data_IF_857942465420
#
_entry.id   IF_857942465420
#
_cell.length_a   1.000
_cell.length_b   1.000
_cell.length_c   1.000
_cell.angle_alpha   90.00
_cell.angle_beta   90.00
_cell.angle_gamma   90.00
#
_symmetry.space_group_name_H-M   'P 1'
#
loop_
_entity.id
_entity.type
_entity.pdbx_description
1 polymer ?
#
# COMPACT_ATOMS: atom_id res chain seq x y z
N UNK A 1 -27.96 -3.48 12.22
CA UNK A 1 -27.50 -2.23 11.11
C UNK A 1 -27.96 -2.34 9.82
N UNK A 2 -27.90 -1.46 9.15
CA UNK A 2 -28.64 -1.05 7.86
C UNK A 2 -26.69 -1.34 6.87
N UNK A 3 -27.28 -1.89 5.97
CA UNK A 3 -26.43 -2.10 5.03
C UNK A 3 -26.22 -0.65 3.93
N UNK A 4 -25.77 0.34 3.84
CA UNK A 4 -25.83 0.99 2.78
C UNK A 4 -25.18 0.98 1.19
N UNK A 5 -25.01 0.84 0.41
CA UNK A 5 -23.95 0.34 -0.63
C UNK A 5 -23.48 1.74 -1.22
N UNK A 6 -22.70 2.27 -1.25
CA UNK A 6 -21.52 3.12 -1.97
C UNK A 6 -22.19 3.25 -3.31
N UNK A 7 -22.79 4.50 -3.70
CA UNK A 7 -22.83 4.52 -5.17
C UNK A 7 -22.18 4.78 -6.38
N UNK A 8 -20.71 5.17 -5.84
CA UNK A 8 -19.48 5.47 -6.52
C UNK A 8 -18.23 4.82 -6.27
N UNK A 9 -16.92 4.31 -6.95
CA UNK A 9 -15.77 3.36 -6.83
C UNK A 9 -16.09 2.30 -7.58
N UNK A 10 -15.29 1.53 -7.99
CA UNK A 10 -15.66 0.32 -8.69
C UNK A 10 -15.65 -1.34 -8.11
N UNK A 11 -16.20 -1.03 -6.63
CA UNK A 11 -15.86 -2.49 -6.11
C UNK A 11 -17.62 -2.15 -5.03
N UNK A 12 -17.73 -3.30 -4.70
CA UNK A 12 -18.78 -3.18 -3.49
C UNK A 12 -17.95 -2.59 -2.05
N UNK A 13 -19.16 -1.40 -1.82
CA UNK A 13 -18.64 -0.89 -0.26
C UNK A 13 -19.60 -0.33 0.68
N UNK A 14 -19.57 -1.02 1.92
CA UNK A 14 -21.30 -0.41 2.29
C UNK A 14 -20.63 0.17 4.03
N UNK A 15 -21.48 1.61 3.96
CA UNK A 15 -21.78 1.92 4.98
C UNK A 15 -22.39 1.51 6.04
N UNK A 16 -21.79 0.81 7.18
CA UNK A 16 -22.99 -0.27 8.48
C UNK A 16 -23.32 1.47 9.53
N UNK A 17 -24.43 1.31 9.45
CA UNK A 17 -25.28 2.59 10.81
C UNK A 17 -25.19 2.00 11.92
N UNK A 18 -25.06 2.90 12.71
CA UNK A 18 -25.51 2.46 14.08
C UNK A 18 -27.41 2.60 14.14
N UNK A 19 -27.84 1.64 14.88
CA UNK A 19 -29.00 0.99 15.26
C UNK A 19 -30.09 2.38 15.51
N UNK A 20 -29.46 3.52 16.17
CA UNK A 20 -30.03 4.45 16.99
C UNK A 20 -30.30 5.40 16.18
N UNK A 21 -31.29 6.20 16.10
CA UNK A 21 -32.07 7.44 15.45
C UNK A 21 -31.91 8.17 14.40
N UNK A 22 -30.10 8.85 14.74
CA UNK A 22 -29.49 9.50 13.64
C UNK A 22 -29.14 8.72 13.19
N UNK A 23 -29.48 7.84 12.81
CA UNK A 23 -28.76 6.68 11.73
C UNK A 23 -27.16 7.03 11.27
N UNK A 24 -26.31 7.21 11.68
CA UNK A 24 -24.87 7.91 11.42
C UNK A 24 -23.90 6.48 11.08
N UNK A 25 -22.93 6.52 10.04
CA UNK A 25 -21.78 5.79 9.59
C UNK A 25 -21.10 5.71 11.11
N UNK A 26 -20.41 4.00 11.18
CA UNK A 26 -20.00 3.65 12.41
C UNK A 26 -18.74 2.61 11.67
N UNK A 27 -18.74 2.10 10.45
CA UNK A 27 -17.93 1.32 9.98
C UNK A 27 -17.55 1.50 8.08
N UNK A 28 -17.51 1.57 7.61
CA UNK A 28 -17.06 1.04 5.92
C UNK A 28 -16.63 -0.79 5.82
N UNK A 29 -17.63 -1.53 5.13
CA UNK A 29 -17.39 -3.08 4.67
C UNK A 29 -17.34 -3.29 3.51
N UNK A 30 -15.73 -3.75 3.06
CA UNK A 30 -15.34 -4.14 1.68
C UNK A 30 -15.77 -5.37 1.79
N UNK A 31 -16.45 -6.06 1.02
CA UNK A 31 -16.58 -7.58 0.21
C UNK A 31 -15.55 -8.11 -0.44
N UNK A 32 -14.79 -9.15 0.09
CA UNK A 32 -13.85 -9.85 -0.86
C UNK A 32 -14.60 -10.49 -2.19
N UNK A 33 -15.98 -10.94 -2.37
CA UNK A 33 -16.40 -11.29 -3.67
C UNK A 33 -17.09 -10.51 -4.44
N UNK A 34 -17.30 -9.08 -3.52
CA UNK A 34 -17.77 -7.95 -4.28
C UNK A 34 -16.65 -6.63 -4.98
N UNK A 35 -15.16 -7.27 -4.69
CA UNK A 35 -14.38 -6.62 -5.20
C UNK A 35 -14.21 -7.00 -7.25
N UNK A 36 -13.75 -5.57 -7.79
CA UNK A 36 -13.22 -5.74 -9.16
C UNK A 36 -13.10 -7.01 -9.79
N UNK A 37 -13.68 -7.37 -10.81
CA UNK A 37 -13.44 -8.67 -11.37
C UNK A 37 -14.08 -9.74 -10.51
N UNK A 38 -14.60 -9.59 -9.04
CA UNK A 38 -14.93 -10.72 -8.57
C UNK A 38 -16.62 -11.33 -8.83
N UNK A 39 -16.66 -12.58 -8.34
CA UNK A 39 -18.40 -13.16 -9.10
C UNK A 39 -19.37 -12.08 -8.29
N UNK A 40 -19.37 -11.87 -7.56
CA UNK A 40 -20.74 -11.21 -7.00
C UNK A 40 -20.61 -9.56 -6.98
N UNK A 41 -19.67 -8.46 -7.87
CA UNK A 41 -19.53 -7.64 -7.85
C UNK A 41 -20.62 -6.89 -8.50
N UNK A 42 -21.35 -6.00 -7.70
CA UNK A 42 -23.20 -5.65 -7.86
C UNK A 42 -23.06 -4.31 -8.75
N UNK A 43 -21.55 -3.77 -9.18
CA UNK A 43 -20.94 -2.76 -10.13
C UNK A 43 -20.98 -3.17 -11.75
N UNK A 44 -21.92 -2.63 -12.98
CA UNK A 44 -21.30 -2.70 -13.88
C UNK A 44 -19.75 -2.45 -14.04
N UNK A 45 -19.33 -3.40 -14.62
CA UNK A 45 -17.70 -4.06 -15.06
C UNK A 45 -17.40 -2.75 -15.64
N UNK A 46 -16.72 -1.91 -15.48
CA UNK A 46 -16.69 -0.88 -16.46
C UNK A 46 -15.42 -1.05 -17.46
N UNK A 47 -15.03 -2.25 -16.92
CA UNK A 47 -13.87 -3.16 -17.49
C UNK A 47 -14.48 -3.43 -19.30
N UNK A 48 -14.16 -2.94 -20.16
CA UNK A 48 -14.24 -3.50 -21.83
C UNK A 48 -13.60 -4.88 -21.68
N UNK A 49 -14.57 -5.81 -22.50
CA UNK A 49 -14.07 -7.01 -22.69
C UNK A 49 -12.93 -7.50 -22.04
N UNK A 50 -12.99 -8.18 -20.92
CA UNK A 50 -11.98 -9.07 -20.71
C UNK A 50 -10.18 -8.69 -21.47
N UNK A 51 -9.60 -7.85 -21.59
CA UNK A 51 -8.19 -7.49 -21.99
C UNK A 51 -7.87 -6.93 -20.03
N UNK A 52 -7.11 -7.70 -19.67
CA UNK A 52 -6.17 -7.53 -18.43
C UNK A 52 -6.14 -6.53 -17.92
N UNK A 53 -6.02 -4.97 -18.27
CA UNK A 53 -5.56 -3.64 -18.07
C UNK A 53 -6.63 -2.83 -17.10
N UNK A 54 -7.47 -3.51 -16.43
CA UNK A 54 -8.05 -2.43 -15.72
C UNK A 54 -8.22 -2.95 -14.37
N UNK A 55 -7.18 -3.99 -13.63
CA UNK A 55 -6.68 -4.37 -12.59
C UNK A 55 -5.46 -3.57 -12.79
N UNK A 56 -4.71 -2.89 -11.22
CA UNK A 56 -3.69 -2.78 -11.33
C UNK A 56 -2.57 -3.63 -11.70
N UNK A 57 -1.29 -3.57 -12.04
CA UNK A 57 -0.05 -4.12 -12.19
C UNK A 57 0.45 -4.75 -11.12
N UNK A 58 -0.05 -6.66 -10.82
CA UNK A 58 0.98 -6.89 -9.68
C UNK A 58 -0.18 -6.91 -8.35
N UNK A 59 -1.80 -7.02 -8.65
CA UNK A 59 -2.63 -7.37 -7.43
C UNK A 59 -4.12 -8.38 -8.66
N UNK A 60 -3.86 -9.27 -7.39
CA UNK A 60 -5.08 -10.43 -8.12
C UNK A 60 -6.16 -10.17 -7.43
N UNK A 61 -7.86 -10.38 -8.21
CA UNK A 61 -9.22 -9.92 -7.38
C UNK A 61 -9.24 -10.57 -6.13
N UNK A 62 -9.67 -10.43 -5.49
CA UNK A 62 -10.00 -10.75 -4.26
C UNK A 62 -8.56 -10.87 -3.13
N UNK A 63 -7.73 -9.77 -3.28
CA UNK A 63 -6.74 -10.15 -2.16
C UNK A 63 -6.86 -8.70 -1.59
N UNK A 64 -7.72 -7.61 -2.03
CA UNK A 64 -8.08 -6.31 -1.27
C UNK A 64 -8.45 -5.83 0.36
N UNK A 65 -8.97 -6.94 0.89
CA UNK A 65 -10.15 -6.98 2.18
C UNK A 65 -8.54 -7.36 3.22
N UNK A 66 -7.66 -8.33 2.67
CA UNK A 66 -6.50 -8.16 3.19
C UNK A 66 -5.37 -7.41 2.93
N UNK A 67 -5.34 -6.67 2.44
CA UNK A 67 -4.32 -5.64 2.15
C UNK A 67 -5.03 -4.53 3.04
N UNK A 68 -5.95 -4.23 3.44
CA UNK A 68 -6.77 -3.14 4.13
C UNK A 68 -6.69 -3.68 5.63
N UNK A 69 -6.28 -4.72 6.01
CA UNK A 69 -6.35 -5.26 7.16
C UNK A 69 -4.73 -4.50 7.46
N UNK A 70 -3.82 -5.53 6.59
CA UNK A 70 -2.04 -5.04 6.67
C UNK A 70 -1.94 -3.56 6.50
N UNK A 71 -2.61 -2.70 6.30
CA UNK A 71 -2.32 -1.35 6.24
C UNK A 71 -2.82 -0.74 7.79
N UNK A 72 -3.80 -1.51 8.03
CA UNK A 72 -3.47 -0.92 9.48
C UNK A 72 -2.93 -1.42 10.84
N UNK A 73 -2.27 -3.02 10.87
CA UNK A 73 -1.85 -3.57 11.62
C UNK A 73 -0.02 -3.17 11.39
N UNK A 74 0.09 -2.78 9.93
CA UNK A 74 1.54 -2.01 9.78
C UNK A 74 1.70 -0.96 9.92
N UNK A 75 0.90 0.08 10.31
CA UNK A 75 0.50 1.54 10.55
C UNK A 75 1.06 1.78 11.83
N UNK A 76 2.45 0.94 12.54
CA UNK A 76 3.17 1.01 13.69
C UNK A 76 2.70 2.69 14.48
N UNK A 77 2.20 2.17 15.70
CA UNK A 77 1.88 3.10 16.63
C UNK A 77 0.99 4.38 16.27
N UNK A 78 0.73 3.89 14.93
CA UNK A 78 -0.93 4.63 14.57
C UNK A 78 -0.36 6.16 13.74
N UNK A 79 0.91 5.92 13.61
CA UNK A 79 1.79 7.05 12.95
C UNK A 79 0.85 8.04 11.67
N UNK A 80 0.78 7.22 10.64
CA UNK A 80 -0.30 7.72 9.26
C UNK A 80 -1.20 7.90 9.87
N UNK A 81 -2.01 7.10 10.84
CA UNK A 81 -3.78 7.38 11.47
C UNK A 81 -4.01 6.18 10.64
N UNK A 82 -3.93 5.43 9.86
CA UNK A 82 -5.37 3.96 8.98
C UNK A 82 -6.06 3.52 10.51
N UNK A 83 -7.53 3.96 9.75
CA UNK A 83 -8.80 4.08 11.13
C UNK A 83 -8.43 2.42 11.42
N UNK A 84 -8.80 1.76 12.53
CA UNK A 84 -8.88 0.56 12.92
C UNK A 84 -9.44 -0.58 11.93
N UNK A 85 -9.21 -1.29 11.33
CA UNK A 85 -9.61 -2.38 10.26
C UNK A 85 -9.41 -3.92 11.08
N UNK A 86 -10.62 -5.08 10.44
CA UNK A 86 -9.88 -5.82 11.09
C UNK A 86 -10.89 -6.80 10.09
N UNK A 87 -10.51 -8.05 9.43
CA UNK A 87 -11.34 -8.91 8.65
C UNK A 87 -12.37 -9.73 9.50
N UNK A 88 -13.65 -9.56 9.26
CA UNK A 88 -14.79 -10.00 9.35
C UNK A 88 -15.43 -11.02 8.70
N UNK A 89 -16.53 -11.66 9.00
CA UNK A 89 -17.82 -12.35 8.47
C UNK A 89 -18.89 -11.67 8.79
N UNK A 90 -19.72 -11.14 7.65
CA UNK A 90 -20.84 -10.34 7.86
C UNK A 90 -21.95 -11.03 7.71
N UNK A 91 -23.30 -11.14 8.31
CA UNK A 91 -24.23 -11.80 7.79
C UNK A 91 -25.78 -10.96 7.99
N UNK A 92 -26.02 -10.64 6.37
CA UNK A 92 -27.84 -10.51 6.55
C UNK A 92 -28.28 -10.84 7.56
N UNK A 93 -29.01 -10.63 8.33
CA UNK A 93 -30.28 -10.36 9.42
C UNK A 93 -30.84 -11.32 8.66
N UNK A 94 -31.70 -12.47 9.40
CA UNK A 94 -32.82 -13.12 8.82
C UNK A 94 -32.81 -13.90 7.99
N UNK A 95 -31.47 -14.23 6.88
CA UNK A 95 -30.93 -14.90 5.87
C UNK A 95 -30.57 -16.47 6.72
N UNK A 96 -30.41 -18.22 6.62
CA UNK A 96 -29.53 -19.17 6.95
C UNK A 96 -28.51 -18.89 6.79
N UNK A 97 -28.06 -19.62 7.60
CA UNK A 97 -26.42 -19.21 8.03
C UNK A 97 -25.78 -19.25 6.68
N UNK A 98 -26.32 -20.94 6.05
CA UNK A 98 -25.07 -21.52 4.72
C UNK A 98 -25.60 -20.71 3.23
N UNK A 99 -25.66 -19.82 3.19
CA UNK A 99 -25.81 -18.85 1.93
C UNK A 99 -25.83 -17.52 1.64
N UNK A 100 -25.06 -16.88 2.79
CA UNK A 100 -25.22 -15.53 2.35
C UNK A 100 -24.11 -14.79 3.90
N UNK A 101 -23.03 -15.52 3.94
CA UNK A 101 -21.70 -14.82 4.89
C UNK A 101 -20.92 -13.88 3.87
N UNK A 102 -21.02 -12.81 4.01
CA UNK A 102 -19.71 -12.47 3.38
C UNK A 102 -18.37 -12.21 3.77
N UNK A 103 -17.54 -12.45 3.37
CA UNK A 103 -16.18 -12.00 4.22
C UNK A 103 -15.31 -11.01 3.40
N UNK A 104 -14.86 -9.79 4.30
CA UNK A 104 -14.49 -8.37 3.63
C UNK A 104 -13.46 -7.95 4.94
N UNK A 105 -13.06 -6.69 4.26
CA UNK A 105 -12.48 -6.14 5.40
C UNK A 105 -13.84 -5.07 6.23
N UNK A 106 -13.43 -4.40 7.47
CA UNK A 106 -14.68 -3.76 8.42
C UNK A 106 -13.35 -2.79 8.72
N UNK A 107 -13.23 -1.30 8.10
CA UNK A 107 -12.38 -0.32 8.80
C UNK A 107 -13.90 0.31 9.55
N UNK A 108 -13.40 1.35 10.45
CA UNK A 108 -14.12 2.47 11.60
C UNK A 108 -13.95 3.26 10.53
N UNK A 109 -15.08 3.86 10.85
CA UNK A 109 -15.72 5.09 9.82
C UNK A 109 -15.19 6.13 10.82
N UNK A 110 -14.39 6.88 10.60
CA UNK A 110 -14.20 8.06 11.25
C UNK A 110 -15.05 9.33 10.11
N UNK A 111 -14.98 10.32 11.39
CA UNK A 111 -15.56 11.63 10.73
C UNK A 111 -14.49 12.60 9.77
N UNK A 112 -14.69 13.22 8.74
CA UNK A 112 -14.31 14.45 8.13
C UNK A 112 -14.92 15.60 7.40
N UNK A 113 -14.37 16.29 7.33
CA UNK A 113 -14.51 17.86 6.45
C UNK A 113 -14.79 17.66 5.15
N UNK A 114 -14.11 16.32 3.93
CA UNK A 114 -13.91 16.34 2.32
C UNK A 114 -12.68 15.28 2.53
N UNK A 115 -12.32 15.26 1.22
CA UNK A 115 -11.06 13.96 0.80
C UNK A 115 -10.41 15.40 0.13
N UNK A 116 -8.76 14.71 0.06
CA UNK A 116 -7.83 16.39 -0.65
C UNK A 116 -8.54 16.30 -1.66
N UNK A 117 -9.31 15.90 -2.72
CA UNK A 117 -9.40 16.55 -3.81
C UNK A 117 -10.62 17.63 -4.14
N UNK A 118 -11.08 18.22 -2.82
CA UNK A 118 -11.88 19.27 -2.41
C UNK A 118 -11.16 20.26 -2.00
N UNK A 119 -9.64 19.86 -1.96
CA UNK A 119 -8.93 21.20 -0.68
C UNK A 119 -7.30 21.29 -1.54
N UNK A 120 -6.97 22.75 -1.28
CA UNK A 120 -5.70 22.93 -1.80
C UNK A 120 -4.46 22.27 -1.33
N UNK A 121 -3.76 22.00 -1.95
CA UNK A 121 -2.55 21.03 -1.32
C UNK A 121 -1.49 21.85 -0.29
N UNK A 122 -1.63 23.53 -0.52
CA UNK A 122 -0.65 24.15 -0.08
C UNK A 122 -1.00 24.02 1.74
N UNK A 123 -2.68 23.63 2.08
CA UNK A 123 -2.85 23.76 2.94
C UNK A 123 -2.78 22.48 4.56
N UNK A 124 -2.48 21.78 3.70
CA UNK A 124 -2.07 20.07 4.40
C UNK A 124 -0.86 20.28 5.39
N UNK A 125 -0.93 20.12 6.41
CA UNK A 125 -0.02 19.83 7.29
C UNK A 125 1.37 18.88 6.21
N UNK A 126 2.71 19.31 6.96
CA UNK A 126 4.09 19.19 6.69
C UNK A 126 3.97 17.61 7.20
N UNK A 127 3.70 17.35 8.31
CA UNK A 127 3.61 16.18 9.29
C UNK A 127 3.16 15.51 8.80
N UNK A 128 1.46 15.39 8.81
CA UNK A 128 0.74 14.12 7.98
C UNK A 128 1.20 13.72 6.97
N UNK A 129 1.30 15.20 5.44
CA UNK A 129 1.57 14.58 4.63
C UNK A 129 3.25 13.35 4.48
N UNK A 130 3.77 13.89 5.35
CA UNK A 130 4.94 12.91 5.59
C UNK A 130 5.03 11.46 6.17
N UNK A 131 3.98 11.27 7.32
CA UNK A 131 3.79 10.02 7.71
C UNK A 131 3.00 9.09 6.50
N UNK A 132 1.95 9.95 5.82
CA UNK A 132 1.09 9.06 4.67
C UNK A 132 2.46 8.51 4.01
N UNK A 133 3.32 9.13 3.33
CA UNK A 133 4.12 8.88 2.19
C UNK A 133 4.84 8.15 2.58
N UNK A 134 5.27 7.43 4.38
CA UNK A 134 6.45 6.66 4.77
C UNK A 134 5.43 5.54 4.80
N UNK A 135 4.24 5.42 4.86
CA UNK A 135 3.13 4.41 4.83
C UNK A 135 3.50 3.65 3.45
N UNK A 136 3.11 4.88 2.48
CA UNK A 136 2.36 4.63 1.33
C UNK A 136 3.98 4.34 0.22
N UNK A 137 5.21 4.92 0.43
CA UNK A 137 6.11 3.93 0.12
C UNK A 137 6.71 3.09 0.74
N UNK A 138 6.49 2.73 1.96
CA UNK A 138 6.99 1.15 2.32
C UNK A 138 5.93 -0.30 2.04
N UNK A 139 4.53 0.32 1.78
CA UNK A 139 3.64 -0.60 1.58
C UNK A 139 4.00 -0.97 -0.28
N UNK A 140 4.29 0.23 -1.11
CA UNK A 140 4.04 0.31 -2.66
C UNK A 140 3.03 0.39 -3.05
N UNK A 141 2.58 1.69 -2.38
CA UNK A 141 0.62 1.92 -2.90
C UNK A 141 0.65 2.42 -4.45
N UNK A 142 -0.02 1.74 -5.07
CA UNK A 142 -0.47 1.52 -6.35
C UNK A 142 -1.75 3.09 -6.61
N UNK A 143 -2.36 3.66 -5.40
CA UNK A 143 -3.56 4.10 -5.97
C UNK A 143 -3.79 5.14 -4.62
N UNK A 144 -2.51 5.84 -4.37
CA UNK A 144 -2.58 7.23 -3.29
C UNK A 144 -3.35 8.26 -4.39
N UNK A 145 -4.53 8.53 -4.32
CA UNK A 145 -5.03 9.84 -4.56
C UNK A 145 -5.64 10.26 -3.43
N UNK A 146 -6.54 11.65 -3.89
CA UNK A 146 -6.70 12.64 -3.11
C UNK A 146 -8.15 12.33 -2.35
N UNK A 147 -9.04 11.52 -3.13
CA UNK A 147 -9.90 11.08 -2.58
C UNK A 147 -10.31 10.18 -1.57
N UNK A 148 -8.87 9.09 -1.63
CA UNK A 148 -8.62 8.29 -0.59
C UNK A 148 -7.35 8.67 0.67
N UNK A 149 -7.23 10.30 0.40
CA UNK A 149 -7.04 10.74 1.86
C UNK A 149 -8.28 12.01 2.98
N UNK A 150 -8.75 11.33 3.56
CA UNK A 150 -9.58 12.32 4.14
C UNK A 150 -8.89 13.45 4.96
N UNK A 151 -9.59 14.70 5.00
CA UNK A 151 -9.36 15.80 5.60
C UNK A 151 -10.15 16.25 7.19
N UNK A 152 -9.37 16.55 7.98
CA UNK A 152 -10.27 16.86 9.16
C UNK A 152 -9.88 17.95 9.93
N UNK A 153 -10.78 19.32 9.84
CA UNK A 153 -10.58 20.28 10.80
C UNK A 153 -10.94 20.45 11.93
N UNK A 154 -10.15 20.48 12.64
CA UNK A 154 -10.64 20.92 14.44
C UNK A 154 -10.15 21.79 14.81
N UNK A 155 -10.71 22.72 15.43
CA UNK A 155 -10.15 24.28 16.33
C UNK A 155 -8.89 24.63 15.63
N UNK A 156 -9.14 25.20 14.28
CA UNK A 156 -8.07 25.64 13.15
C UNK A 156 -6.92 24.77 12.79
N UNK A 157 -7.26 23.66 13.52
CA UNK A 157 -6.00 22.45 13.15
C UNK A 157 -6.18 21.60 11.57
N UNK A 158 -5.61 21.41 10.79
CA UNK A 158 -5.91 20.66 9.65
C UNK A 158 -5.54 18.99 9.86
N UNK A 159 -5.88 18.16 10.07
CA UNK A 159 -5.90 16.53 10.09
C UNK A 159 -5.84 15.87 8.97
N UNK A 160 -5.17 15.04 8.27
CA UNK A 160 -5.24 13.87 6.92
C UNK A 160 -5.11 12.71 7.93
N UNK A 161 -5.97 11.53 7.11
CA UNK A 161 -6.02 10.19 7.31
C UNK A 161 -6.23 9.31 6.06
N UNK A 162 -5.11 8.24 5.96
CA UNK A 162 -5.05 7.79 4.87
C UNK A 162 -6.48 6.80 5.25
N UNK A 163 -6.89 6.29 3.73
CA UNK A 163 -7.86 5.61 3.50
C UNK A 163 -7.54 4.52 2.48
N UNK A 164 -8.81 3.32 2.26
CA UNK A 164 -8.57 2.85 1.06
C UNK A 164 -7.16 2.63 0.63
N UNK A 165 -6.76 1.19 1.37
CA UNK A 165 -5.46 0.48 1.33
C UNK A 165 -5.71 -1.09 0.33
N UNK A 166 -6.96 -1.18 -0.39
CA UNK A 166 -7.23 -2.29 -0.95
C UNK A 166 -5.70 -2.40 -2.16
N UNK A 167 -5.29 -1.49 -2.48
CA UNK A 167 -4.34 -1.54 -3.98
C UNK A 167 -2.62 -1.31 -3.26
N UNK A 168 -2.30 -1.55 -2.24
CA UNK A 168 -0.81 -1.49 -1.65
C UNK A 168 0.07 -3.12 -2.00
N UNK A 169 1.47 -3.13 -1.78
CA UNK A 169 2.11 -4.70 -1.93
C UNK A 169 2.00 -5.49 -2.58
N UNK A 170 1.79 -4.73 -3.80
CA UNK A 170 1.85 -5.51 -5.32
C UNK A 170 2.43 -6.36 -5.69
N UNK A 171 2.40 -6.97 -6.54
CA UNK A 171 4.00 -8.29 -7.02
C UNK A 171 5.11 -7.13 -8.04
N UNK A 172 4.77 -6.23 -8.18
CA UNK A 172 5.20 -5.77 -9.33
C UNK A 172 5.40 -4.14 -8.87
N UNK A 173 6.46 -3.26 -9.15
CA UNK A 173 6.24 -1.35 -9.10
C UNK A 173 6.08 -0.41 -10.10
N UNK A 174 5.35 -0.88 -10.97
CA UNK A 174 5.36 -0.78 -12.09
C UNK A 174 4.44 0.49 -12.11
N UNK A 175 3.18 0.15 -11.26
CA UNK A 175 1.71 1.40 -11.26
C UNK A 175 2.26 1.88 -9.76
N UNK A 176 3.12 2.08 -8.99
CA UNK A 176 3.33 3.14 -7.95
C UNK A 176 2.71 4.27 -8.31
N UNK A 177 1.74 5.13 -7.22
CA UNK A 177 0.61 5.89 -8.19
C UNK A 177 0.98 6.71 -6.20
N UNK A 178 1.32 7.92 -6.13
CA UNK A 178 1.84 8.44 -5.03
C UNK A 178 1.33 10.18 -5.49
N UNK A 179 0.17 10.93 -5.22
CA UNK A 179 -0.40 12.04 -5.59
C UNK A 179 0.20 12.84 -4.07
N UNK A 180 0.93 12.51 -3.18
CA UNK A 180 1.49 13.24 -2.48
C UNK A 180 2.78 13.99 -2.81
N UNK A 181 3.45 13.37 -3.86
CA UNK A 181 4.50 13.24 -4.55
C UNK A 181 4.27 14.81 -5.24
N UNK A 182 3.91 15.78 -5.62
CA UNK A 182 3.07 16.75 -6.10
C UNK A 182 2.85 18.05 -5.53
N UNK A 183 2.81 17.23 -3.70
CA UNK A 183 2.72 18.34 -2.77
C UNK A 183 3.64 19.13 -2.47
N UNK A 184 3.73 20.50 -2.06
CA UNK A 184 4.89 21.68 -1.73
C UNK A 184 5.94 20.41 -0.31
N UNK A 185 4.65 19.91 0.57
CA UNK A 185 4.94 19.08 1.76
C UNK A 185 6.29 17.93 1.41
N UNK A 186 5.83 17.49 0.64
CA UNK A 186 6.83 15.91 0.06
C UNK A 186 8.26 16.67 -0.59
N UNK A 187 8.96 17.99 -0.91
CA UNK A 187 9.89 18.46 -0.85
C UNK A 187 10.68 18.67 0.40
N UNK A 188 10.06 19.00 1.71
CA UNK A 188 10.63 18.92 2.53
C UNK A 188 11.51 17.84 3.40
N UNK A 189 12.32 18.29 3.99
CA UNK A 189 13.30 17.02 4.95
C UNK A 189 12.21 16.26 5.97
N UNK A 190 12.54 15.05 6.30
CA UNK A 190 11.30 14.35 7.06
C UNK A 190 12.14 15.55 8.87
N UNK A 191 11.53 15.09 9.46
CA UNK A 191 11.42 15.43 10.96
C UNK A 191 12.05 14.20 11.56
N UNK A 192 13.41 14.84 12.52
CA UNK A 192 13.44 13.99 13.58
C UNK A 192 13.14 12.87 14.19
N UNK A 193 12.37 12.92 14.53
CA UNK A 193 11.40 11.76 14.78
C UNK A 193 10.78 11.06 13.94
N UNK A 194 10.48 11.32 12.60
CA UNK A 194 10.09 10.48 11.46
C UNK A 194 11.57 9.30 10.81
N UNK A 195 12.25 10.24 11.25
CA UNK A 195 13.64 9.38 10.74
C UNK A 195 14.05 8.39 11.39
N UNK A 196 13.67 8.58 12.90
CA UNK A 196 14.09 7.82 13.66
C UNK A 196 12.74 6.85 13.38
N UNK A 197 11.83 6.84 13.46
CA UNK A 197 10.60 6.05 12.88
C UNK A 197 11.55 5.62 11.68
N UNK A 198 11.45 5.72 10.65
CA UNK A 198 12.34 5.02 9.36
C UNK A 198 13.10 4.20 10.21
N UNK A 199 14.00 4.58 10.50
CA UNK A 199 15.68 3.77 10.65
C UNK A 199 15.09 2.29 11.61
N UNK A 200 13.87 2.31 12.03
CA UNK A 200 13.24 1.24 13.02
C UNK A 200 13.01 0.09 12.01
N UNK A 201 11.86 0.69 11.08
CA UNK A 201 11.52 -0.09 10.39
C UNK A 201 12.21 -1.03 9.58
N UNK A 202 11.09 -2.85 10.14
CA UNK A 202 12.03 -4.47 9.62
C UNK A 202 11.15 -5.12 8.98
N UNK A 203 11.41 -4.79 7.77
CA UNK A 203 10.48 -5.84 7.08
C UNK A 203 10.18 -7.34 7.26
N UNK A 204 11.45 -8.14 7.49
CA UNK A 204 10.92 -9.69 7.94
C UNK A 204 10.50 -9.62 9.15
N UNK A 205 10.41 -8.93 10.40
CA UNK A 205 9.37 -8.38 11.32
C UNK A 205 8.08 -8.36 11.16
N UNK A 206 7.65 -7.34 10.20
CA UNK A 206 6.61 -7.23 9.42
C UNK A 206 5.88 -7.84 8.75
N UNK A 207 6.44 -9.04 8.07
CA UNK A 207 6.01 -9.97 7.32
C UNK A 207 5.44 -11.32 8.19
N UNK A 208 6.39 -11.53 8.95
CA UNK A 208 5.90 -12.38 10.33
C UNK A 208 4.41 -11.82 11.16
N UNK A 209 4.32 -10.59 11.05
CA UNK A 209 3.03 -10.06 12.02
C UNK A 209 1.86 -10.11 10.82
N UNK A 210 2.35 -10.05 9.75
CA UNK A 210 1.41 -10.11 8.49
C UNK A 210 0.55 -11.69 8.63
N UNK A 211 1.74 -12.74 9.21
CA UNK A 211 1.39 -13.84 8.82
C UNK A 211 0.78 -14.65 10.07
N UNK A 212 1.18 -14.11 11.23
CA UNK A 212 -0.02 -14.11 12.59
C UNK A 212 -1.06 -13.86 12.52
N UNK A 213 -1.86 -13.14 11.16
CA UNK A 213 -2.93 -12.44 11.24
C UNK A 213 -3.61 -13.45 10.46
N UNK A 214 -2.62 -14.32 9.63
CA UNK A 214 -3.04 -16.00 8.87
C UNK A 214 -3.59 -15.32 7.31
N UNK A 215 -2.78 -13.90 6.91
CA UNK A 215 -2.84 -13.76 5.82
C UNK A 215 -1.49 -14.09 4.80
N UNK A 216 -1.69 -14.46 3.97
CA UNK A 216 -0.21 -14.92 3.11
C UNK A 216 -0.27 -14.01 2.06
N UNK A 217 1.05 -13.86 1.80
CA UNK A 217 1.59 -12.81 0.71
C UNK A 217 2.20 -13.91 -0.49
N UNK A 218 1.71 -13.36 -1.98
CA UNK A 218 3.08 -14.10 -2.55
C UNK A 218 3.76 -13.98 -2.35
N UNK A 219 5.31 -14.74 -2.66
CA UNK A 219 6.33 -14.67 -3.03
C UNK A 219 7.10 -13.17 -3.57
N UNK A 220 6.62 -12.54 -4.26
CA UNK A 220 6.86 -11.32 -5.01
C UNK A 220 6.48 -10.00 -4.50
N UNK A 221 5.04 -10.18 -3.75
CA UNK A 221 4.88 -9.26 -2.92
C UNK A 221 5.89 -8.70 -1.63
N UNK A 222 5.93 -10.06 -0.85
CA UNK A 222 7.10 -10.01 -0.08
C UNK A 222 8.67 -9.38 -0.58
N UNK A 223 9.09 -9.59 -2.05
CA UNK A 223 10.35 -9.15 -2.29
C UNK A 223 9.78 -7.59 -2.48
N UNK A 224 8.74 -7.47 -3.28
CA UNK A 224 8.55 -6.09 -3.15
C UNK A 224 8.69 -4.87 -1.80
N UNK A 225 7.58 -5.97 -0.97
CA UNK A 225 7.61 -5.09 0.38
C UNK A 225 9.31 -4.83 1.05
N UNK A 226 10.07 -5.80 1.23
CA UNK A 226 11.38 -5.65 1.26
C UNK A 226 12.31 -4.82 0.75
N UNK A 227 12.27 -4.91 -0.64
CA UNK A 227 12.70 -4.02 -1.01
C UNK A 227 12.02 -2.50 -1.40
N UNK A 228 11.15 -1.98 -1.07
CA UNK A 228 10.54 -0.52 -0.62
C UNK A 228 10.60 -0.11 0.60
N UNK A 229 10.81 -1.29 1.94
CA UNK A 229 11.42 -0.80 2.96
C UNK A 229 12.76 -0.07 2.85
N UNK A 230 13.60 -0.88 2.33
CA UNK A 230 15.13 -0.85 1.87
C UNK A 230 15.78 0.39 1.15
N UNK A 231 14.52 1.15 0.50
CA UNK A 231 14.83 2.02 -0.49
C UNK A 231 13.95 3.13 0.37
N UNK A 232 13.62 2.83 1.26
CA UNK A 232 12.92 4.19 2.11
C UNK A 232 13.80 4.13 3.34
N UNK A 233 14.31 3.52 4.04
CA UNK A 233 15.56 3.32 4.67
C UNK A 233 16.61 4.14 4.21
N UNK A 234 17.20 3.76 3.68
CA UNK A 234 18.34 4.09 2.28
C UNK A 234 18.20 5.72 2.24
N UNK A 235 17.15 6.11 1.35
CA UNK A 235 17.27 7.61 1.03
C UNK A 235 16.60 8.15 1.99
N UNK A 236 16.31 7.90 3.45
CA UNK A 236 15.90 8.90 4.14
C UNK A 236 17.13 8.84 5.21
N UNK A 237 18.07 7.69 5.53
CA UNK A 237 19.74 7.80 5.93
C UNK A 237 20.11 8.73 4.66
N UNK A 238 20.42 8.90 3.67
CA UNK A 238 20.86 9.89 3.25
C UNK A 238 20.22 11.16 2.92
N UNK A 239 19.26 11.74 3.70
CA UNK A 239 18.15 12.80 4.39
C UNK A 239 17.70 12.99 3.11
N UNK A 240 17.54 12.16 2.04
CA UNK A 240 16.74 12.33 1.02
C UNK A 240 15.05 12.69 1.07
N UNK A 241 14.78 13.79 1.13
CA UNK A 241 13.00 14.29 1.04
C UNK A 241 12.62 13.07 0.62
N UNK A 242 10.67 13.06 0.98
CA UNK A 242 10.02 12.40 0.49
C UNK A 242 9.36 12.41 -0.81
N UNK A 243 9.72 13.04 -1.77
CA UNK A 243 9.96 13.81 -2.74
C UNK A 243 10.72 12.80 -3.90
N UNK A 244 11.81 13.10 -3.62
CA UNK A 244 13.28 12.64 -3.75
C UNK A 244 13.28 10.80 -3.86
N UNK A 245 12.77 10.53 -2.98
CA UNK A 245 12.78 9.04 -2.73
C UNK A 245 11.34 8.17 -3.27
N UNK A 246 10.31 8.87 -3.47
CA UNK A 246 8.93 8.52 -4.17
C UNK A 246 9.21 9.44 -5.77
N UNK A 247 10.01 9.69 -6.45
CA UNK A 247 10.49 9.99 -7.47
C UNK A 247 11.83 9.30 -8.01
N UNK A 248 12.28 8.40 -7.06
CA UNK A 248 12.93 7.12 -7.47
C UNK A 248 11.90 5.97 -7.54
N UNK A 249 10.88 5.93 -6.77
CA UNK A 249 10.09 4.88 -6.92
C UNK A 249 9.39 4.58 -7.80
N UNK A 250 8.72 5.84 -8.58
CA UNK A 250 7.93 6.16 -9.62
C UNK A 250 8.42 6.54 -11.17
N UNK A 251 7.41 5.66 -11.88
CA UNK A 251 7.83 5.87 -13.48
C UNK A 251 7.41 7.32 -13.74
N UNK A 252 8.09 8.16 -14.53
CA UNK A 252 8.38 9.53 -14.79
C UNK A 252 7.83 8.75 -16.60
N UNK A 253 6.05 9.60 -16.81
CA UNK A 253 6.01 9.28 -17.62
C UNK A 253 5.52 8.15 -18.37
N UNK A 254 6.22 7.83 -19.21
CA UNK A 254 6.23 6.10 -19.63
C UNK A 254 7.99 5.77 -19.41
N UNK A 255 8.58 6.10 -19.07
CA UNK A 255 10.02 5.58 -18.79
C UNK A 255 9.78 4.87 -17.30
N UNK A 256 10.59 3.41 -17.29
CA UNK A 256 10.61 2.37 -15.87
C UNK A 256 11.32 3.39 -15.02
N UNK A 257 10.91 2.86 -13.48
CA UNK A 257 11.35 4.55 -12.72
C UNK A 257 12.95 3.39 -12.74
N UNK A 258 13.40 4.56 -12.06
CA UNK A 258 15.09 3.33 -11.27
C UNK A 258 14.82 2.22 -10.82
N UNK A 259 13.83 2.31 -9.47
CA UNK A 259 13.66 1.24 -8.90
C UNK A 259 13.61 -0.21 -9.91
N UNK A 260 12.52 -0.10 -10.26
CA UNK A 260 12.17 -0.94 -11.95
C UNK A 260 13.70 -1.31 -12.54
N UNK A 261 14.57 -0.60 -13.01
CA UNK A 261 15.64 -1.02 -13.70
C UNK A 261 16.43 -1.77 -12.96
N UNK A 262 16.18 -1.28 -11.56
CA UNK A 262 17.51 -1.72 -10.40
C UNK A 262 16.68 -3.70 -10.37
N UNK A 263 15.60 -3.60 -10.42
CA UNK A 263 14.56 -4.95 -9.78
C UNK A 263 15.26 -6.23 -11.37
N UNK A 264 14.83 -5.51 -12.15
CA UNK A 264 15.01 -6.23 -13.83
C UNK A 264 16.41 -6.28 -13.83
N UNK A 265 17.62 -6.07 -13.15
CA UNK A 265 18.91 -5.96 -12.91
C UNK A 265 19.60 -7.05 -12.22
N UNK A 266 18.62 -6.77 -11.10
CA UNK A 266 19.24 -7.33 -9.84
C UNK A 266 18.77 -9.31 -10.01
N UNK A 267 17.59 -9.26 -10.62
CA UNK A 267 17.04 -10.28 -10.69
C UNK A 267 17.46 -11.25 -11.82
N UNK A 268 17.86 -10.71 -13.30
CA UNK A 268 19.01 -11.08 -13.82
C UNK A 268 20.22 -11.39 -13.75
N UNK A 269 21.16 -10.47 -12.56
CA UNK A 269 22.59 -10.95 -12.01
C UNK A 269 22.07 -12.07 -11.11
N UNK A 270 21.30 -12.10 -9.94
CA UNK A 270 21.00 -13.46 -9.61
C UNK A 270 20.99 -14.36 -10.02
N UNK A 271 19.90 -14.79 -11.05
CA UNK A 271 19.37 -15.91 -12.07
C UNK A 271 21.24 -16.29 -12.91
N UNK A 272 21.98 -15.50 -13.47
CA UNK A 272 23.33 -15.92 -13.82
C UNK A 272 24.15 -16.29 -13.00
N UNK A 273 23.88 -16.18 -11.26
CA UNK A 273 24.59 -16.61 -10.42
C UNK A 273 24.66 -17.39 -9.57
N UNK A 274 22.97 -18.05 -9.58
CA UNK A 274 22.38 -19.17 -9.32
C UNK A 274 22.80 -20.51 -10.58
N UNK A 275 22.77 -20.22 -11.15
CA UNK A 275 23.08 -20.95 -13.01
C UNK A 275 24.71 -21.56 -12.40
N UNK A 276 25.29 -20.40 -11.92
CA UNK A 276 26.79 -20.54 -11.84
C UNK A 276 26.86 -21.42 -10.94
N UNK A 277 26.20 -21.39 -9.21
CA UNK A 277 26.29 -22.45 -8.67
C UNK A 277 25.81 -23.44 -8.18
N UNK A 278 24.69 -23.65 -9.30
CA UNK A 278 23.73 -25.01 -9.09
C UNK A 278 24.43 -26.40 -9.96
N UNK A 279 25.44 -26.85 -9.15
CA UNK A 279 25.83 -28.05 -9.42
C UNK A 279 25.82 -29.35 -7.99
N UNK A 280 25.12 -28.81 -7.30
CA UNK A 280 24.66 -30.19 -6.11
C UNK A 280 23.50 -30.20 -5.03
N UNK A 281 22.33 -29.32 -5.08
CA UNK A 281 21.51 -29.70 -4.26
C UNK A 281 19.98 -29.75 -4.09
N UNK A 282 19.95 -30.71 -3.70
CA UNK A 282 18.27 -31.86 -4.26
C UNK A 282 16.88 -30.83 -3.46
N UNK A 283 16.78 -30.26 -2.58
CA UNK A 283 15.76 -29.75 -1.29
C UNK A 283 15.52 -28.22 -2.30
N UNK A 284 13.67 -28.51 -2.81
CA UNK A 284 13.58 -27.24 -3.49
C UNK A 284 12.87 -26.09 -3.07
N UNK A 285 12.69 -26.31 -1.17
CA UNK A 285 12.60 -25.08 -0.21
C UNK A 285 14.14 -23.85 0.25
N UNK A 286 15.19 -24.88 0.36
CA UNK A 286 15.99 -24.44 0.36
C UNK A 286 16.42 -23.56 -0.92
N UNK A 287 16.62 -23.93 -2.08
CA UNK A 287 16.97 -22.79 -3.22
C UNK A 287 16.00 -21.78 -3.22
N UNK A 288 14.73 -22.18 -3.16
CA UNK A 288 13.80 -20.97 -3.15
C UNK A 288 14.47 -19.51 -1.65
N UNK A 289 15.13 -20.17 -0.89
CA UNK A 289 15.04 -19.10 0.28
C UNK A 289 17.00 -18.49 0.09
N UNK A 290 17.61 -19.29 -0.73
CA UNK A 290 18.65 -19.07 -1.18
C UNK A 290 18.71 -18.03 -2.49
N UNK A 291 17.68 -18.40 -2.59
CA UNK A 291 17.46 -17.70 -4.64
C UNK A 291 17.33 -16.18 -4.05
N UNK A 292 16.23 -16.03 -3.03
CA UNK A 292 15.60 -14.64 -2.32
C UNK A 292 16.95 -13.86 -1.60
N UNK A 293 17.78 -14.30 -1.60
CA UNK A 293 18.83 -13.87 -0.41
C UNK A 293 19.77 -13.45 -1.51
N UNK A 294 20.07 -14.08 -2.63
CA UNK A 294 20.52 -13.72 -3.71
C UNK A 294 20.05 -12.63 -4.11
N UNK A 295 18.81 -12.67 -5.04
CA UNK A 295 18.26 -11.42 -5.19
C UNK A 295 18.30 -10.14 -4.28
N UNK A 296 17.74 -10.11 -3.09
CA UNK A 296 18.13 -9.26 -2.20
C UNK A 296 19.36 -8.55 -2.29
N UNK A 297 20.93 -9.12 -2.39
CA UNK A 297 21.88 -8.88 -2.05
C UNK A 297 22.18 -7.82 -3.09
N UNK A 298 21.57 -8.17 -4.02
CA UNK A 298 22.18 -7.66 -5.45
C UNK A 298 21.39 -6.47 -5.88
N UNK A 299 20.14 -6.42 -5.26
CA UNK A 299 19.24 -5.11 -5.04
C UNK A 299 19.77 -4.44 -3.93
N UNK A 300 20.03 -4.44 -3.11
CA UNK A 300 20.77 -3.50 -1.52
C UNK A 300 22.07 -3.06 -2.24
N UNK A 301 23.10 -3.59 -3.22
CA UNK A 301 23.72 -2.73 -4.16
C UNK A 301 23.81 -2.03 -4.67
N UNK A 302 22.83 -2.47 -5.90
CA UNK A 302 22.56 -1.71 -6.42
C UNK A 302 21.18 -0.24 -6.03
N UNK A 303 21.00 -0.36 -5.03
CA UNK A 303 20.22 0.65 -4.67
C UNK A 303 20.35 1.54 -3.74
N UNK A 304 22.30 1.11 -2.89
CA UNK A 304 23.01 1.83 -2.62
C UNK A 304 23.51 2.98 -3.24
N UNK A 305 24.40 2.39 -4.12
CA UNK A 305 24.97 3.07 -5.22
C UNK A 305 24.13 4.27 -6.27
N UNK A 306 22.69 3.50 -6.43
CA UNK A 306 21.85 4.51 -7.28
C UNK A 306 20.91 5.53 -6.63
N UNK A 307 20.95 5.31 -5.31
CA UNK A 307 20.63 6.21 -4.59
C UNK A 307 21.17 7.58 -4.23
N UNK A 308 21.99 7.50 -3.98
CA UNK A 308 23.48 8.08 -3.93
C UNK A 308 23.75 9.34 -5.04
N UNK A 309 23.83 8.46 -6.14
CA UNK A 309 23.41 9.32 -7.89
C UNK A 309 22.37 10.49 -7.66
N UNK A 310 21.53 9.32 -7.29
CA UNK A 310 19.82 10.09 -7.60
C UNK A 310 19.82 11.29 -6.53
N UNK A 311 20.27 11.34 -5.23
CA UNK A 311 20.18 12.31 -4.54
C UNK A 311 21.07 13.89 -5.07
N UNK A 312 22.02 13.04 -5.68
CA UNK A 312 22.86 14.45 -6.15
C UNK A 312 22.46 14.74 -7.39
N UNK A 313 21.61 14.00 -7.85
CA UNK A 313 20.66 14.67 -9.46
C UNK A 313 19.82 15.91 -8.90
N UNK A 314 19.39 15.05 -7.77
CA UNK A 314 17.84 15.74 -7.41
C UNK A 314 18.15 17.12 -6.44
N UNK A 315 19.36 17.20 -5.94
CA UNK A 315 19.61 18.30 -5.28
C UNK A 315 19.54 19.63 -5.52
N UNK A 316 18.99 19.83 -6.95
CA UNK A 316 18.86 21.23 -7.66
C UNK A 316 16.78 21.88 -7.07
#
# INVERSE_FOLDING_TARGET
MALLCLPYGPCGSYFLRAASSDSHAVAVFKPKDEEPLAINNPKPCLCGEATGDSCKVGILPGEGAEREVIAYILDHGHLAGVPATAMVACQEQGQPLSRNVKVGSLQKYVDSDGDCEEWGASQFPVEDVHRIAILDMRLANTDRNGSNILVRRQAGKCHLTPIDHGMILPASVEDLSFEWLFWPQAKKPFSPELLQYISQLDADRDLQLIADQRITLRPECERIFRVTTLVLKKGAALGLTPFQIGLFMSRRVCDASPLEVILEEALAEAAKQIRRQHHSSKNLCLRHSLSEQVIMQHVESMVNERLEQHGRETAT
#
